data_IF_799242733201
#
_entry.id   IF_799242733201
#
_cell.length_a   1.000
_cell.length_b   1.000
_cell.length_c   1.000
_cell.angle_alpha   90.00
_cell.angle_beta   90.00
_cell.angle_gamma   90.00
#
_symmetry.space_group_name_H-M   'P 1'
#
loop_
_entity.id
_entity.type
_entity.pdbx_description
1 polymer ?
#
# COMPACT_ATOMS: atom_id res chain seq x y z
N UNK A 1 41.45 -8.58 -4.60
CA UNK A 1 40.29 -7.85 -5.41
C UNK A 1 39.12 -7.70 -4.39
N UNK A 2 39.71 -6.98 -3.37
CA UNK A 2 38.22 -7.29 -2.76
C UNK A 2 36.88 -6.84 -3.17
N UNK A 3 36.20 -8.12 -2.89
CA UNK A 3 34.95 -7.88 -3.58
C UNK A 3 34.27 -7.44 -1.93
N UNK A 4 33.68 -5.42 -2.29
CA UNK A 4 33.18 -5.01 -1.27
C UNK A 4 32.07 -5.60 -1.17
N UNK A 5 31.32 -5.57 0.04
CA UNK A 5 30.38 -7.16 0.49
C UNK A 5 29.18 -5.55 -0.07
N UNK A 6 27.81 -6.12 -1.16
CA UNK A 6 26.89 -5.19 -1.28
C UNK A 6 26.39 -4.23 0.28
N UNK A 7 25.80 -3.08 -0.01
CA UNK A 7 25.97 -2.38 0.64
C UNK A 7 24.44 -2.87 1.59
N UNK A 8 24.59 -2.53 3.03
CA UNK A 8 23.52 -2.99 4.11
C UNK A 8 22.27 -2.37 3.68
N UNK A 9 21.09 -2.06 3.05
CA UNK A 9 20.07 -1.42 2.64
C UNK A 9 19.69 -2.39 3.95
N UNK A 10 19.92 -1.07 5.63
CA UNK A 10 19.72 -1.68 6.64
C UNK A 10 18.27 -1.15 6.88
N UNK A 11 17.51 -0.60 6.37
CA UNK A 11 16.04 -1.02 6.58
C UNK A 11 14.94 0.21 6.12
N UNK A 12 14.62 -1.11 5.33
CA UNK A 12 13.15 0.06 5.00
C UNK A 12 11.90 0.15 5.50
N UNK A 13 11.55 1.31 5.78
CA UNK A 13 10.64 1.81 7.03
C UNK A 13 9.29 2.51 5.86
N UNK A 14 7.77 1.84 6.01
CA UNK A 14 6.64 2.30 5.13
C UNK A 14 6.26 3.26 6.21
N UNK A 15 5.92 4.25 5.71
CA UNK A 15 5.13 5.69 5.90
C UNK A 15 3.84 5.51 5.75
N UNK A 16 2.69 4.70 6.07
CA UNK A 16 1.34 4.49 5.57
C UNK A 16 1.60 3.34 4.87
N UNK A 17 2.24 2.30 4.75
CA UNK A 17 1.63 0.69 4.60
C UNK A 17 0.93 -0.18 6.44
N UNK A 18 1.58 0.48 7.28
CA UNK A 18 0.54 0.05 8.59
C UNK A 18 -0.92 0.70 8.07
N UNK A 19 -2.10 -0.89 7.93
CA UNK A 19 -3.09 -0.52 7.60
C UNK A 19 -3.73 -0.98 6.26
N UNK A 20 -4.99 -0.88 5.88
CA UNK A 20 -5.20 -0.48 4.33
C UNK A 20 -5.12 0.60 3.68
N UNK A 21 -4.47 0.35 2.78
CA UNK A 21 -4.53 1.85 1.93
C UNK A 21 -5.58 2.48 1.21
N UNK A 22 -6.16 3.57 1.41
CA UNK A 22 -7.30 3.93 0.58
C UNK A 22 -6.85 4.01 -1.30
N UNK A 23 -7.92 3.38 -1.72
CA UNK A 23 -7.85 3.75 -3.29
C UNK A 23 -7.16 5.58 -3.57
N UNK A 24 -6.38 6.19 -4.64
CA UNK A 24 -6.26 7.23 -4.69
C UNK A 24 -5.66 7.80 -3.59
N UNK A 25 -4.92 7.19 -2.56
CA UNK A 25 -4.32 7.69 -1.68
C UNK A 25 -2.66 8.05 -1.81
N UNK A 26 -1.85 8.89 -1.77
CA UNK A 26 -0.87 8.63 -2.10
C UNK A 26 0.20 7.86 -1.08
N UNK A 27 0.83 6.98 -1.38
CA UNK A 27 1.52 5.59 -0.70
C UNK A 27 3.11 6.23 -1.02
N UNK A 28 3.45 6.28 0.81
CA UNK A 28 4.85 6.33 0.55
C UNK A 28 5.64 5.31 0.95
N UNK A 29 6.82 5.28 0.72
CA UNK A 29 8.03 4.52 0.87
C UNK A 29 8.88 4.91 1.38
N UNK A 30 9.90 4.45 2.62
CA UNK A 30 11.36 5.03 2.62
C UNK A 30 11.97 4.33 2.85
N UNK A 31 12.73 4.28 1.95
CA UNK A 31 14.16 3.19 2.30
C UNK A 31 15.43 4.01 2.80
N UNK A 32 15.71 3.70 3.78
CA UNK A 32 17.11 4.34 4.49
C UNK A 32 18.12 3.43 3.89
N UNK A 33 19.01 3.74 2.80
CA UNK A 33 20.37 3.07 2.54
C UNK A 33 21.48 3.22 3.68
N UNK A 34 21.95 2.53 4.70
CA UNK A 34 22.98 2.64 5.56
C UNK A 34 24.72 2.45 5.14
N UNK A 35 24.92 3.40 4.61
CA UNK A 35 26.38 3.44 4.16
C UNK A 35 26.68 4.54 3.33
N UNK A 36 27.54 4.48 2.80
CA UNK A 36 27.91 5.77 1.57
C UNK A 36 27.68 5.64 0.57
N UNK A 37 26.37 5.21 0.43
CA UNK A 37 25.01 5.11 -1.09
C UNK A 37 25.49 5.82 -1.95
N UNK A 38 26.85 6.30 -2.67
CA UNK A 38 26.79 7.64 -3.47
C UNK A 38 26.61 6.56 -4.99
N UNK A 39 26.82 5.42 -5.07
CA UNK A 39 27.24 5.47 -6.65
C UNK A 39 26.20 3.89 -6.91
N UNK A 40 25.16 3.26 -5.96
CA UNK A 40 24.33 2.75 -6.49
C UNK A 40 22.59 3.32 -6.98
N UNK A 41 21.60 2.77 -7.92
CA UNK A 41 20.52 3.34 -8.11
C UNK A 41 19.57 2.76 -7.44
N UNK A 42 18.69 2.91 -6.94
CA UNK A 42 16.79 2.29 -6.33
C UNK A 42 16.15 3.10 -7.56
N UNK A 43 15.67 1.80 -7.63
CA UNK A 43 14.29 1.46 -8.43
C UNK A 43 13.14 0.98 -7.99
N UNK A 44 11.64 1.46 -7.89
CA UNK A 44 11.03 1.14 -6.89
C UNK A 44 9.45 0.88 -7.85
N UNK A 45 8.93 -0.29 -8.06
CA UNK A 45 8.22 -0.79 -8.75
C UNK A 45 7.20 -1.30 -7.69
N UNK A 46 5.65 -0.68 -8.49
CA UNK A 46 3.95 -1.05 -7.65
C UNK A 46 3.44 -2.12 -8.97
N UNK A 47 2.95 -3.03 -8.50
CA UNK A 47 2.26 -3.91 -9.11
C UNK A 47 1.31 -4.57 -8.70
N UNK A 48 -0.10 -3.98 -9.54
CA UNK A 48 -1.04 -3.87 -9.56
C UNK A 48 -1.46 -5.22 -9.10
N UNK A 49 -3.02 -5.74 -8.73
CA UNK A 49 -3.38 -7.01 -8.97
C UNK A 49 -3.57 -7.65 -9.91
N UNK A 50 -4.22 -6.82 -10.86
CA UNK A 50 -4.51 -6.58 -12.78
C UNK A 50 -3.22 -7.53 -12.95
N UNK A 51 -2.02 -6.98 -12.44
CA UNK A 51 -0.10 -7.48 -12.87
C UNK A 51 0.31 -6.10 -13.97
N UNK A 52 -0.71 -4.85 -13.98
CA UNK A 52 -0.06 -3.33 -14.37
C UNK A 52 0.68 -3.34 -13.63
N UNK A 53 2.57 -3.33 -14.09
CA UNK A 53 3.54 -2.25 -13.45
C UNK A 53 3.32 -0.63 -13.61
N UNK A 54 3.67 0.08 -12.37
CA UNK A 54 3.58 1.04 -11.60
C UNK A 54 5.08 1.51 -11.66
N UNK A 55 5.76 2.47 -12.02
CA UNK A 55 6.88 2.53 -11.65
C UNK A 55 6.54 4.43 -10.81
N UNK A 56 7.56 4.02 -9.90
CA UNK A 56 7.22 5.06 -8.61
C UNK A 56 8.37 6.02 -9.02
N UNK A 57 8.20 7.25 -8.44
CA UNK A 57 9.31 8.10 -8.79
C UNK A 57 9.99 7.87 -7.65
N UNK A 58 10.93 8.20 -7.46
CA UNK A 58 12.00 8.17 -6.20
C UNK A 58 12.52 9.36 -6.09
N UNK A 59 12.90 9.99 -4.96
CA UNK A 59 13.45 11.00 -4.48
C UNK A 59 14.56 10.97 -3.67
N UNK A 60 15.70 11.17 -3.88
CA UNK A 60 17.09 10.93 -2.79
C UNK A 60 17.14 12.03 -2.06
N UNK A 61 17.46 12.15 -0.80
CA UNK A 61 18.01 12.76 0.37
C UNK A 61 18.86 12.55 1.24
N UNK A 62 20.15 12.32 0.67
CA UNK A 62 21.80 12.30 1.68
C UNK A 62 21.59 10.61 1.25
N UNK A 63 21.06 9.74 2.42
CA UNK A 63 20.82 8.23 2.48
C UNK A 63 19.51 7.86 2.18
N UNK A 64 18.32 8.88 2.43
CA UNK A 64 17.26 8.36 2.50
C UNK A 64 16.39 8.15 0.78
N UNK A 65 16.19 7.44 0.42
CA UNK A 65 15.47 7.25 -0.66
C UNK A 65 13.66 7.24 -0.36
N UNK A 66 12.86 8.30 -0.72
CA UNK A 66 11.50 8.41 -1.28
C UNK A 66 10.93 8.09 -2.24
N UNK A 67 9.77 6.75 -2.07
CA UNK A 67 9.16 7.03 -3.73
C UNK A 67 8.05 6.91 -3.27
N UNK A 68 7.12 7.33 -4.28
CA UNK A 68 5.78 7.76 -4.15
C UNK A 68 5.05 6.74 -5.09
N UNK A 69 3.77 6.66 -4.89
CA UNK A 69 2.54 5.80 -6.04
C UNK A 69 1.20 6.01 -4.98
N UNK A 70 0.41 6.15 -6.08
CA UNK A 70 -1.15 6.55 -6.20
C UNK A 70 -1.44 5.03 -6.61
N UNK A 71 -2.24 3.99 -5.70
CA UNK A 71 -2.65 2.82 -6.10
C UNK A 71 -4.52 3.27 -6.52
N UNK A 72 -5.01 2.89 -8.05
CA UNK A 72 -5.91 2.82 -8.55
C UNK A 72 -6.67 1.78 -8.75
N UNK A 73 -6.65 0.43 -7.93
CA UNK A 73 -7.13 -0.42 -8.38
C UNK A 73 -7.12 -1.20 -6.85
N UNK A 74 -8.49 -1.82 -6.96
CA UNK A 74 -8.60 -2.65 -4.92
C UNK A 74 -7.86 -3.96 -4.75
N UNK A 75 -7.11 -4.18 -4.26
CA UNK A 75 -6.47 -5.66 -3.54
C UNK A 75 -5.18 -5.91 -3.53
N UNK A 76 -4.51 -6.71 -4.01
CA UNK A 76 -2.79 -7.12 -3.18
C UNK A 76 -2.04 -6.19 -3.49
N UNK A 77 -1.69 -5.23 -4.06
CA UNK A 77 -0.54 -5.04 -4.72
C UNK A 77 0.95 -5.19 -4.23
N UNK A 78 1.89 -5.14 -5.01
CA UNK A 78 3.28 -5.53 -4.89
C UNK A 78 4.08 -4.68 -5.19
N UNK A 79 4.86 -4.31 -4.38
CA UNK A 79 6.32 -2.85 -3.95
C UNK A 79 7.36 -3.68 -4.13
N UNK A 80 8.13 -3.94 -5.41
CA UNK A 80 9.15 -4.30 -5.76
C UNK A 80 10.30 -3.12 -5.68
N UNK A 81 11.58 -3.23 -4.73
CA UNK A 81 12.31 -2.75 -4.55
C UNK A 81 13.84 -2.85 -4.80
N UNK A 82 14.25 -2.48 -5.87
CA UNK A 82 15.85 -3.08 -6.66
C UNK A 82 16.81 -2.26 -6.40
N UNK A 83 17.66 -2.34 -5.90
CA UNK A 83 19.20 -1.75 -5.63
C UNK A 83 20.22 -2.50 -6.85
N UNK A 84 20.38 -1.56 -7.59
CA UNK A 84 21.32 -2.29 -8.78
C UNK A 84 20.57 -3.01 -9.72
N UNK A 85 19.57 -3.21 -9.85
CA UNK A 85 18.85 -4.12 -10.19
C UNK A 85 18.41 -5.50 -9.45
N UNK A 86 19.04 -5.81 -8.08
CA UNK A 86 19.15 -6.75 -7.25
C UNK A 86 17.44 -6.46 -6.66
N UNK A 87 16.81 -7.39 -6.08
CA UNK A 87 15.71 -6.87 -5.30
C UNK A 87 16.62 -7.03 -3.73
N UNK A 88 16.06 -6.17 -2.97
CA UNK A 88 16.54 -5.66 -1.73
C UNK A 88 15.79 -6.61 -1.13
N UNK A 89 16.32 -7.17 0.51
CA UNK A 89 15.89 -8.56 1.55
C UNK A 89 14.27 -7.97 2.12
N UNK A 90 13.60 -8.78 1.78
CA UNK A 90 12.16 -8.47 2.16
C UNK A 90 11.59 -7.48 0.42
N UNK A 91 11.98 -7.34 -0.40
CA UNK A 91 11.41 -7.17 -1.54
C UNK A 91 10.74 -8.35 -2.16
N UNK A 92 9.36 -8.48 -2.87
CA UNK A 92 8.41 -7.39 -2.91
C UNK A 92 7.49 -7.06 -1.52
N UNK A 93 7.55 -6.48 -0.95
CA UNK A 93 6.62 -5.70 0.04
C UNK A 93 5.05 -5.93 -0.78
N UNK A 94 4.35 -6.07 0.67
CA UNK A 94 2.72 -6.28 0.09
C UNK A 94 2.08 -4.95 0.78
N UNK A 95 1.44 -4.11 -0.29
CA UNK A 95 0.23 -2.65 0.32
C UNK A 95 -1.55 -3.79 0.01
N UNK A 96 -2.35 -3.50 1.30
CA UNK A 96 -3.46 -3.98 0.24
C UNK A 96 -4.64 -2.42 0.64
N UNK A 97 -4.76 -2.77 -0.51
CA UNK A 97 -5.53 -1.32 -1.09
C UNK A 97 -7.28 -1.62 -0.93
N UNK A 98 -7.76 -0.66 -0.34
CA UNK A 98 -9.56 -0.89 -0.39
C UNK A 98 -9.89 0.48 -0.58
N UNK A 99 -11.43 0.17 -1.24
CA UNK A 99 -12.27 1.04 -1.83
C UNK A 99 -13.55 1.41 -0.60
N UNK A 100 -13.57 2.59 0.30
CA UNK A 100 -14.72 2.38 0.74
C UNK A 100 -16.33 2.86 0.08
N UNK A 101 -15.84 3.30 -1.05
CA UNK A 101 -17.49 3.99 -1.96
C UNK A 101 -17.50 2.68 -2.50
N UNK A 102 -17.44 1.50 -2.73
CA UNK A 102 -17.33 0.23 -2.85
C UNK A 102 -18.49 -0.61 -2.00
N UNK A 103 -18.73 -0.20 -1.18
CA UNK A 103 -19.18 -0.53 -0.01
C UNK A 103 -21.09 -0.23 0.11
N UNK A 104 -21.60 -1.02 -0.50
CA UNK A 104 -23.34 -0.67 -0.32
C UNK A 104 -24.07 -1.24 0.41
N UNK A 105 -25.02 -0.41 1.21
CA UNK A 105 -25.91 -0.90 2.59
C UNK A 105 -27.27 -0.70 1.42
N UNK A 106 -28.42 -1.47 1.86
CA UNK A 106 -29.26 -1.88 1.63
C UNK A 106 -30.92 -1.90 2.79
N UNK A 107 -31.78 -1.65 1.91
CA UNK A 107 -32.74 -1.82 3.66
C UNK A 107 -32.69 -1.26 4.65
N UNK A 108 -32.55 -0.17 4.25
CA UNK A 108 -32.97 1.17 5.38
C UNK A 108 -33.80 2.79 5.15
N UNK A 109 -35.22 2.02 4.43
CA UNK A 109 -35.44 3.09 3.46
C UNK A 109 -37.09 3.33 4.86
N UNK A 110 -37.41 2.55 5.02
CA UNK A 110 -38.59 2.51 5.64
C UNK A 110 -38.54 1.73 7.32
N UNK A 111 -38.69 2.02 8.45
CA UNK A 111 -38.58 1.05 9.42
C UNK A 111 -40.21 1.71 10.29
N UNK A 112 -40.46 0.45 10.83
CA UNK A 112 -41.96 0.28 11.60
C UNK A 112 -41.66 0.62 13.04
N UNK A 113 -42.23 1.11 13.93
CA UNK A 113 -41.98 1.30 15.19
C UNK A 113 -42.41 0.09 15.72
N UNK A 114 -41.65 -0.74 16.75
CA UNK A 114 -41.66 -2.09 17.12
C UNK A 114 -41.59 -3.02 16.33
N UNK A 115 -40.87 -2.95 14.81
CA UNK A 115 -40.32 -3.93 14.04
C UNK A 115 -39.35 -3.89 13.73
N UNK A 116 -38.63 -5.01 13.62
CA UNK A 116 -37.41 -5.50 13.61
C UNK A 116 -37.08 -5.11 12.11
N UNK A 117 -35.93 -3.58 12.02
CA UNK A 117 -35.46 -3.50 10.64
C UNK A 117 -34.55 -4.34 10.18
N UNK A 118 -34.42 -5.06 9.13
CA UNK A 118 -33.27 -5.80 8.41
C UNK A 118 -32.49 -5.03 7.31
N UNK A 119 -31.11 -4.24 7.26
CA UNK A 119 -30.59 -3.94 6.16
C UNK A 119 -29.56 -5.05 5.67
N UNK A 120 -28.71 -4.82 4.64
CA UNK A 120 -27.91 -5.78 4.00
C UNK A 120 -26.45 -5.15 3.84
N UNK A 121 -25.41 -5.31 3.67
CA UNK A 121 -24.15 -4.59 3.83
C UNK A 121 -23.27 -5.08 2.23
N UNK A 122 -22.97 -5.19 1.59
CA UNK A 122 -22.07 -5.62 0.28
C UNK A 122 -21.08 -5.04 0.31
N UNK A 123 -20.13 -5.64 0.94
CA UNK A 123 -18.17 -5.55 0.81
C UNK A 123 -17.40 -5.91 -0.12
N UNK A 124 -18.07 -6.76 -0.77
CA UNK A 124 -17.23 -7.98 -1.78
C UNK A 124 -16.59 -7.23 -2.27
N UNK A 125 -16.34 -6.25 -2.80
CA UNK A 125 -15.92 -5.17 -4.19
C UNK A 125 -14.72 -4.22 -3.36
N UNK A 126 -14.55 -3.93 -1.88
CA UNK A 126 -14.02 -2.65 -1.38
C UNK A 126 -12.89 -2.83 -0.89
N UNK A 127 -12.79 -4.53 -1.06
CA UNK A 127 -11.17 -4.83 -0.23
C UNK A 127 -11.24 -5.04 1.07
N UNK A 128 -9.78 -5.42 1.54
CA UNK A 128 -9.61 -5.78 2.80
C UNK A 128 -9.88 -4.51 4.00
N UNK A 129 -10.88 -4.71 4.85
CA UNK A 129 -10.37 -3.74 6.07
C UNK A 129 -11.88 -3.88 6.63
N UNK A 130 -11.94 -3.41 7.80
CA UNK A 130 -12.80 -3.24 8.80
C UNK A 130 -13.96 -2.73 8.81
N UNK A 131 -14.96 -3.11 9.24
CA UNK A 131 -16.52 -2.48 8.65
C UNK A 131 -17.29 -2.81 10.20
N UNK A 132 -17.65 -1.14 10.37
CA UNK A 132 -18.14 -0.55 11.92
C UNK A 132 -20.06 -0.46 11.98
N UNK A 133 -20.41 -0.69 12.21
CA UNK A 133 -22.36 -0.35 12.65
C UNK A 133 -22.26 -0.06 13.66
N UNK A 134 -22.61 1.12 13.85
CA UNK A 134 -23.00 1.79 15.05
C UNK A 134 -24.83 2.68 14.42
N UNK A 135 -25.35 2.69 16.04
CA UNK A 135 -27.04 2.71 16.15
C UNK A 135 -26.52 4.23 17.04
N UNK A 136 -26.74 5.05 16.72
CA UNK A 136 -27.37 6.14 17.84
C UNK A 136 -28.29 6.30 18.59
N UNK A 137 -27.67 6.33 19.75
CA UNK A 137 -29.17 6.60 20.76
C UNK A 137 -30.30 7.53 20.88
#
# INVERSE_FOLDING_TARGET
MDLYPAPDIGHVSFSGLSEPCSIGSIVEVVINAHGDSSAGSILVEAIAPSGSVKNCQVLKKGSVFTATFTPNEVGKWQIGILYDNDHIRGSPFSCKVYDANLVQVYGLDVGLVGQKLKFSVNASQAGDGFLKVFFPE
#
